data_IF_758645555851
#
_entry.id   IF_758645555851
#
_cell.length_a   1.000
_cell.length_b   1.000
_cell.length_c   1.000
_cell.angle_alpha   90.00
_cell.angle_beta   90.00
_cell.angle_gamma   90.00
#
_symmetry.space_group_name_H-M   'P 1'
#
loop_
_entity.id
_entity.type
_entity.pdbx_description
1 polymer ?
#
# COMPACT_ATOMS: atom_id res chain seq x y z
N UNK A 1 11.36 -8.45 7.52
CA UNK A 1 10.58 -7.15 7.44
C UNK A 1 11.61 -5.96 7.65
N UNK A 2 11.83 -5.11 6.51
CA UNK A 2 12.51 -4.28 6.28
C UNK A 2 12.36 -2.83 6.61
N UNK A 3 13.38 -1.78 6.66
CA UNK A 3 12.60 -0.52 6.14
C UNK A 3 13.72 0.10 5.54
N UNK A 4 13.14 0.91 4.79
CA UNK A 4 13.88 1.65 3.40
C UNK A 4 13.24 3.33 3.66
N UNK A 5 14.31 3.80 4.03
CA UNK A 5 14.12 5.55 3.60
C UNK A 5 14.34 5.94 2.35
N UNK A 6 13.38 7.11 2.06
CA UNK A 6 13.88 7.75 0.83
C UNK A 6 13.96 7.51 -0.13
N UNK A 7 12.92 6.26 -0.30
CA UNK A 7 12.39 5.46 -1.73
C UNK A 7 11.68 6.59 -2.72
N UNK A 8 12.52 6.48 -4.16
CA UNK A 8 11.66 7.52 -5.15
C UNK A 8 11.00 6.46 -5.79
N UNK A 9 10.18 6.49 -5.32
CA UNK A 9 8.24 6.22 -6.32
C UNK A 9 8.09 7.26 -7.29
N UNK A 10 8.34 6.39 -8.57
CA UNK A 10 7.44 6.90 -9.95
C UNK A 10 6.37 6.34 -10.11
N UNK A 11 5.00 7.19 -9.86
CA UNK A 11 3.84 6.77 -10.41
C UNK A 11 3.48 7.64 -11.80
N UNK A 12 3.81 6.97 -13.12
CA UNK A 12 3.71 7.84 -14.22
C UNK A 12 4.63 8.92 -14.70
N UNK A 13 4.43 9.82 -14.89
CA UNK A 13 5.21 11.33 -15.02
C UNK A 13 5.75 11.59 -13.51
N UNK A 14 5.02 11.14 -12.67
CA UNK A 14 5.49 11.97 -11.04
C UNK A 14 6.66 11.01 -10.44
N UNK A 15 7.15 11.66 -9.73
CA UNK A 15 8.17 11.11 -8.44
C UNK A 15 8.05 11.48 -7.01
N UNK A 16 8.07 10.69 -6.45
CA UNK A 16 7.47 11.09 -4.87
C UNK A 16 9.11 10.42 -4.13
N UNK A 17 9.70 11.08 -2.95
CA UNK A 17 10.21 10.57 -2.12
C UNK A 17 8.95 10.08 -0.77
N UNK A 18 9.41 8.55 -0.53
CA UNK A 18 8.47 7.50 0.00
C UNK A 18 9.70 6.83 1.26
N UNK A 19 9.21 6.93 2.45
CA UNK A 19 9.37 5.77 3.33
C UNK A 19 8.90 4.78 3.06
N UNK A 20 9.43 3.52 3.42
CA UNK A 20 8.56 1.91 3.07
C UNK A 20 9.11 0.94 3.75
N UNK A 21 8.01 0.19 4.12
CA UNK A 21 8.42 -1.34 5.10
C UNK A 21 8.57 -2.12 3.75
N UNK A 22 9.52 -3.01 3.61
CA UNK A 22 9.69 -4.48 2.80
C UNK A 22 9.24 -5.78 3.92
N UNK A 23 8.31 -5.93 3.54
CA UNK A 23 7.23 -7.10 4.36
C UNK A 23 8.03 -8.81 3.28
N UNK A 24 8.25 -9.81 4.73
CA UNK A 24 8.43 -10.81 3.54
C UNK A 24 7.13 -11.75 3.71
N UNK A 25 6.99 -11.72 2.40
CA UNK A 25 5.67 -12.38 2.31
C UNK A 25 5.51 -13.88 1.50
N UNK A 26 4.35 -14.76 1.61
CA UNK A 26 4.45 -16.41 1.66
C UNK A 26 5.15 -16.10 -0.13
N UNK A 27 5.64 -17.77 -0.31
CA UNK A 27 5.96 -18.04 -1.99
C UNK A 27 4.69 -18.07 -2.61
N UNK A 28 3.70 -17.90 -2.34
CA UNK A 28 2.54 -17.40 -3.37
C UNK A 28 2.32 -16.42 -4.19
N UNK A 29 3.16 -15.26 -4.46
CA UNK A 29 3.45 -14.29 -4.76
C UNK A 29 4.42 -14.67 -5.87
N UNK A 30 4.62 -15.91 -6.28
CA UNK A 30 5.65 -15.96 -7.52
C UNK A 30 5.98 -15.52 -8.53
N UNK A 31 4.57 -15.13 -9.35
CA UNK A 31 3.97 -14.82 -10.72
C UNK A 31 4.26 -13.62 -11.01
N UNK A 32 5.03 -12.75 -10.83
CA UNK A 32 5.22 -11.48 -10.99
C UNK A 32 5.59 -10.66 -11.25
N UNK A 33 4.88 -9.98 -9.87
CA UNK A 33 4.91 -8.75 -9.24
C UNK A 33 4.26 -8.14 -7.52
N UNK A 34 5.52 -8.39 -6.57
CA UNK A 34 5.12 -8.14 -5.78
C UNK A 34 4.32 -7.04 -5.26
N UNK A 35 2.98 -6.79 -4.78
CA UNK A 35 1.94 -5.95 -4.69
C UNK A 35 2.42 -4.78 -3.95
N UNK A 36 2.59 -3.97 -4.10
CA UNK A 36 2.68 -2.47 -3.28
C UNK A 36 1.33 -1.93 -2.44
N UNK A 37 1.81 -1.39 -1.09
CA UNK A 37 0.36 -0.80 -0.62
C UNK A 37 0.84 0.68 -0.38
N UNK A 38 0.35 1.38 -0.88
CA UNK A 38 0.17 2.65 -0.56
C UNK A 38 -0.57 3.52 0.81
N UNK A 39 0.40 3.42 1.41
CA UNK A 39 -0.22 4.19 2.99
C UNK A 39 -1.08 5.52 2.32
N UNK A 40 -1.68 6.01 3.91
CA UNK A 40 -1.96 7.81 3.19
C UNK A 40 -0.80 8.64 3.88
N UNK A 41 0.26 8.25 4.47
CA UNK A 41 0.94 9.21 4.27
C UNK A 41 1.60 9.85 2.90
N UNK A 42 1.72 8.25 1.94
CA UNK A 42 1.81 8.57 0.62
C UNK A 42 0.97 9.06 -0.22
N UNK A 43 0.22 8.90 -0.06
CA UNK A 43 -1.34 9.28 -0.35
C UNK A 43 -1.62 11.20 -0.58
N UNK A 44 -1.32 11.23 0.57
CA UNK A 44 -1.34 12.35 1.71
C UNK A 44 -0.17 13.94 0.56
N UNK A 45 0.98 12.71 0.66
CA UNK A 45 1.83 13.52 -0.31
C UNK A 45 1.83 13.69 -1.88
N UNK A 46 1.21 12.94 -2.56
CA UNK A 46 0.51 12.90 -3.79
C UNK A 46 -0.81 13.12 -3.77
N UNK A 47 -1.35 14.26 -2.48
CA UNK A 47 -2.26 14.97 -3.16
C UNK A 47 -3.90 13.72 -3.67
N UNK A 48 -3.31 12.61 -2.77
CA UNK A 48 -4.40 11.62 -4.08
C UNK A 48 -5.89 11.95 -3.56
N UNK A 49 -6.62 11.71 -4.75
CA UNK A 49 -8.25 12.14 -5.05
C UNK A 49 -8.70 11.01 -5.38
N UNK A 50 -9.34 10.03 -4.72
CA UNK A 50 -10.25 8.19 -5.10
C UNK A 50 -12.10 8.85 -5.32
N UNK A 51 -12.19 8.57 -6.32
CA UNK A 51 -13.83 8.94 -6.58
C UNK A 51 -14.03 7.32 -6.79
N UNK A 52 -14.47 7.06 -5.45
CA UNK A 52 -15.20 5.66 -5.82
C UNK A 52 -16.26 5.23 -6.31
N UNK A 53 -17.12 6.34 -6.56
CA UNK A 53 -18.42 5.90 -7.41
C UNK A 53 -18.27 6.24 -9.13
N UNK A 54 -17.18 7.50 -9.53
CA UNK A 54 -16.74 7.06 -10.87
C UNK A 54 -15.38 6.15 -10.90
N UNK A 55 -15.03 5.64 -9.94
CA UNK A 55 -13.97 4.58 -10.29
C UNK A 55 -12.41 5.27 -10.95
N UNK A 56 -12.47 6.61 -10.38
CA UNK A 56 -11.19 7.22 -10.51
C UNK A 56 -9.75 7.45 -9.49
N UNK A 57 -8.55 7.76 -10.05
CA UNK A 57 -7.99 8.08 -8.73
C UNK A 57 -7.10 8.97 -9.75
N UNK A 58 -6.66 10.07 -8.67
CA UNK A 58 -5.81 11.32 -9.46
C UNK A 58 -5.03 11.46 -8.41
N UNK A 59 -3.49 11.83 -8.90
CA UNK A 59 -2.43 12.18 -8.08
C UNK A 59 -1.70 13.37 -8.42
N UNK A 60 -1.29 14.63 -7.52
CA UNK A 60 -1.26 16.22 -7.59
C UNK A 60 0.51 16.10 -7.32
N UNK A 61 1.21 16.43 -8.06
CA UNK A 61 2.79 17.06 -7.69
C UNK A 61 3.08 18.21 -8.51
N UNK A 62 3.38 19.36 -7.50
CA UNK A 62 3.69 21.03 -8.20
C UNK A 62 2.42 21.16 -8.66
N UNK A 63 2.31 21.44 -10.05
CA UNK A 63 0.87 21.81 -10.95
C UNK A 63 0.95 20.86 -12.11
N UNK A 64 1.61 19.22 -11.82
CA UNK A 64 1.08 18.32 -12.57
C UNK A 64 0.33 17.63 -11.84
N UNK A 65 -0.30 17.21 -12.96
CA UNK A 65 -1.83 16.23 -11.87
C UNK A 65 -1.92 14.98 -13.00
N UNK A 66 -2.02 13.70 -12.85
CA UNK A 66 -2.21 12.04 -13.44
C UNK A 66 -3.52 11.75 -13.39
N UNK A 67 -4.16 11.14 -14.03
CA UNK A 67 -5.39 10.38 -13.81
C UNK A 67 -5.58 8.99 -14.14
N UNK A 68 -5.86 8.41 -13.33
CA UNK A 68 -6.04 6.82 -13.45
C UNK A 68 -7.73 6.54 -13.51
N UNK A 69 -8.01 5.84 -14.68
CA UNK A 69 -9.64 4.82 -14.78
C UNK A 69 -9.42 3.45 -13.72
N UNK A 70 -9.31 3.73 -12.36
CA UNK A 70 -9.44 2.09 -11.66
C UNK A 70 -10.00 1.07 -12.41
N UNK A 71 -11.34 1.29 -12.90
CA UNK A 71 -12.10 0.60 -13.92
C UNK A 71 -11.33 -0.11 -15.03
N UNK A 72 -10.40 0.23 -15.65
CA UNK A 72 -9.95 -0.03 -17.16
C UNK A 72 -8.69 -0.83 -16.47
N UNK A 73 -7.53 -0.63 -15.33
CA UNK A 73 -6.65 -1.28 -15.10
C UNK A 73 -6.92 -2.83 -14.28
N UNK A 74 -8.50 -3.09 -13.56
CA UNK A 74 -9.41 -4.39 -13.65
C UNK A 74 -9.54 -4.86 -14.62
N UNK A 75 -9.91 -4.09 -15.56
CA UNK A 75 -10.23 -5.42 -17.16
C UNK A 75 -8.96 -5.84 -17.35
N UNK A 76 -7.63 -5.78 -16.89
CA UNK A 76 -6.92 -6.32 -17.52
C UNK A 76 -5.78 -7.02 -16.29
N UNK A 77 -7.01 -8.14 -15.55
CA UNK A 77 -6.43 -8.52 -14.18
C UNK A 77 -4.95 -9.45 -14.90
N UNK A 78 -4.24 -8.97 -13.88
CA UNK A 78 -2.88 -9.33 -14.21
C UNK A 78 -3.01 -11.42 -13.77
N UNK A 79 -2.32 -12.22 -14.66
CA UNK A 79 -2.86 -13.55 -14.62
C UNK A 79 -2.86 -14.34 -13.26
N UNK A 80 -2.23 -13.78 -12.32
CA UNK A 80 -2.42 -13.86 -10.89
C UNK A 80 -3.50 -13.39 -10.11
N UNK A 81 -4.50 -14.02 -10.03
CA UNK A 81 -5.80 -13.37 -9.31
C UNK A 81 -5.03 -13.66 -7.59
N UNK A 82 -4.31 -12.80 -7.15
CA UNK A 82 -3.94 -12.50 -5.77
C UNK A 82 -5.25 -11.22 -5.11
N UNK A 83 -6.53 -11.72 -4.89
CA UNK A 83 -7.72 -11.20 -4.32
C UNK A 83 -7.46 -10.86 -3.05
N UNK A 84 -6.70 -9.60 -2.69
CA UNK A 84 -5.99 -9.53 -1.19
C UNK A 84 -7.10 -8.32 -0.29
N UNK A 85 -7.73 -9.17 0.37
CA UNK A 85 -8.89 -8.95 1.74
C UNK A 85 -8.15 -8.92 2.79
N UNK A 86 -7.98 -7.34 3.00
CA UNK A 86 -7.95 -7.21 4.69
C UNK A 86 -8.72 -6.93 5.38
N UNK A 87 -8.44 -8.10 6.44
CA UNK A 87 -9.71 -8.56 7.57
C UNK A 87 -9.57 -8.01 8.69
N UNK A 88 -9.61 -7.01 9.67
CA UNK A 88 -8.97 -6.75 10.67
C UNK A 88 -9.68 -7.95 11.74
N UNK A 89 -8.61 -8.41 12.19
CA UNK A 89 -9.03 -10.03 12.87
C UNK A 89 -8.92 -9.35 14.18
N UNK A 90 -9.71 -9.26 15.33
CA UNK A 90 -9.81 -8.82 16.75
C UNK A 90 -9.00 -9.98 17.62
N UNK A 91 -9.35 -11.14 17.45
CA UNK A 91 -9.76 -12.42 18.50
C UNK A 91 -8.27 -13.43 18.59
N UNK A 92 -7.26 -13.00 17.80
CA UNK A 92 -6.27 -14.00 18.89
C UNK A 92 -4.53 -13.76 18.98
N UNK A 93 -4.55 -13.39 19.90
CA UNK A 93 -3.89 -13.27 21.59
C UNK A 93 -3.42 -14.63 22.31
N UNK A 94 -2.73 -15.34 21.92
CA UNK A 94 -2.15 -16.17 23.02
C UNK A 94 -0.73 -17.21 23.01
N UNK A 95 -0.39 -16.99 21.65
CA UNK A 95 1.14 -18.09 21.71
C UNK A 95 2.12 -17.54 20.78
N UNK A 96 2.69 -16.19 20.69
CA UNK A 96 3.58 -15.74 19.69
C UNK A 96 4.37 -14.87 20.36
N UNK A 97 3.63 -14.26 21.87
CA UNK A 97 4.13 -13.16 22.50
C UNK A 97 5.61 -12.38 22.27
N UNK A 98 6.61 -12.96 21.76
CA UNK A 98 7.96 -12.77 22.15
C UNK A 98 8.38 -11.61 20.54
N UNK A 99 7.82 -12.44 19.61
CA UNK A 99 7.92 -11.76 18.46
C UNK A 99 6.54 -10.40 18.26
N UNK A 100 5.72 -10.87 19.01
CA UNK A 100 4.69 -10.09 18.50
C UNK A 100 4.41 -8.55 19.10
N UNK A 101 5.62 -8.09 20.37
CA UNK A 101 6.09 -6.94 21.00
C UNK A 101 6.65 -5.58 19.99
N UNK A 102 7.74 -6.51 19.05
CA UNK A 102 8.17 -5.74 17.87
C UNK A 102 7.14 -5.41 16.91
N UNK A 103 6.05 -6.12 16.97
CA UNK A 103 5.49 -6.55 15.82
C UNK A 103 3.89 -5.51 15.62
N UNK A 104 4.10 -5.28 17.06
CA UNK A 104 2.59 -4.41 17.85
C UNK A 104 2.89 -3.21 17.55
N UNK A 105 4.38 -3.18 17.99
CA UNK A 105 4.31 -1.20 18.00
C UNK A 105 4.82 -1.15 16.48
N UNK A 106 5.27 -1.91 15.60
CA UNK A 106 5.37 -1.39 13.98
C UNK A 106 3.89 -1.50 13.46
N UNK A 107 2.82 -2.57 13.94
CA UNK A 107 1.56 -2.68 13.33
C UNK A 107 0.53 -1.24 14.10
N UNK A 108 0.81 -1.12 15.18
CA UNK A 108 0.19 0.80 15.88
C UNK A 108 0.88 1.87 14.78
N UNK A 109 1.97 1.77 13.91
CA UNK A 109 2.38 2.46 13.34
C UNK A 109 2.06 2.47 12.10
N UNK A 110 2.46 1.46 11.89
CA UNK A 110 1.32 1.25 10.34
C UNK A 110 -0.20 1.47 10.06
N UNK A 111 -0.86 0.74 10.77
CA UNK A 111 -2.42 1.32 11.10
C UNK A 111 -2.60 2.59 12.07
N UNK A 112 -2.03 3.22 12.62
CA UNK A 112 -2.26 4.67 12.79
C UNK A 112 -1.88 5.66 11.77
N UNK A 113 -0.63 4.88 10.78
CA UNK A 113 -0.37 5.72 9.47
C UNK A 113 -1.69 5.64 8.34
N UNK A 114 -2.67 4.20 8.91
CA UNK A 114 -3.76 4.02 8.28
C UNK A 114 -5.15 4.78 8.89
N UNK A 115 -5.31 5.08 9.91
CA UNK A 115 -6.13 5.81 10.26
C UNK A 115 -6.36 7.36 10.87
N UNK A 116 -4.91 7.75 10.89
CA UNK A 116 -4.99 9.47 10.91
C UNK A 116 -4.93 10.16 9.60
#
# INVERSE_FOLDING_TARGET
>A
MGFIEDVLVRVDELIFLANSYVLDMEEGFSHGSAPIILGRPFLKTARTKIDVYAGTLSMEFGDSIVHFNVLDAMRHPFEDHSIFRAEILDDVVNEYASDFHSLHDKKHCFLSDLYD
#
